data_IF_149015326581
#
_entry.id   IF_149015326581
#
_cell.length_a   1.000
_cell.length_b   1.000
_cell.length_c   1.000
_cell.angle_alpha   90.00
_cell.angle_beta   90.00
_cell.angle_gamma   90.00
#
_symmetry.space_group_name_H-M   'P 1'
#
loop_
_entity.id
_entity.type
_entity.pdbx_description
1 polymer ?
#
# COMPACT_ATOMS: atom_id res chain seq x y z
N UNK A 1 39.62 32.60 37.82
CA UNK A 1 38.46 33.27 39.08
C UNK A 1 38.68 35.08 39.02
N UNK A 2 37.93 35.75 38.35
CA UNK A 2 38.22 37.05 38.27
C UNK A 2 37.83 37.59 36.87
N UNK A 3 36.93 37.40 36.06
CA UNK A 3 36.94 38.05 34.79
C UNK A 3 35.38 38.08 34.34
N UNK A 4 34.36 37.28 35.15
CA UNK A 4 32.67 36.92 34.85
C UNK A 4 31.80 38.07 35.94
N UNK A 5 32.36 38.43 36.95
CA UNK A 5 31.61 39.28 37.55
C UNK A 5 31.72 41.11 37.12
N UNK A 6 32.30 41.41 36.72
CA UNK A 6 32.25 42.84 35.84
C UNK A 6 31.28 43.39 34.83
N UNK A 7 30.51 42.28 34.60
CA UNK A 7 29.32 42.71 33.29
C UNK A 7 28.17 42.75 33.57
N UNK A 8 27.59 42.23 34.70
CA UNK A 8 26.22 42.20 35.46
C UNK A 8 25.92 43.60 36.05
N UNK A 9 26.31 44.30 36.06
CA UNK A 9 26.27 45.60 36.72
C UNK A 9 26.02 47.12 35.94
N UNK A 10 26.09 46.89 35.31
CA UNK A 10 25.60 47.83 34.13
C UNK A 10 24.28 48.58 33.38
N UNK A 11 23.35 47.52 33.43
CA UNK A 11 22.05 47.45 33.16
C UNK A 11 20.90 48.04 33.85
N UNK A 12 21.38 48.20 35.02
CA UNK A 12 19.96 48.62 36.00
C UNK A 12 19.94 50.16 36.31
N UNK A 13 20.08 51.01 35.63
CA UNK A 13 19.56 52.63 36.01
C UNK A 13 19.40 53.79 34.40
N UNK A 14 19.20 53.16 33.80
CA UNK A 14 18.25 53.96 32.32
C UNK A 14 16.63 53.66 31.74
N UNK A 15 15.79 53.82 32.52
CA UNK A 15 14.78 53.66 31.86
C UNK A 15 13.24 54.14 32.66
N UNK A 16 13.31 55.63 32.87
CA UNK A 16 12.43 56.69 33.71
C UNK A 16 12.56 57.36 32.52
N UNK A 17 11.84 57.29 31.38
CA UNK A 17 11.36 58.45 30.21
C UNK A 17 10.12 57.86 29.29
N UNK A 18 8.71 58.59 29.79
CA UNK A 18 7.76 57.77 29.48
C UNK A 18 8.02 57.67 27.85
N UNK A 19 7.28 56.40 27.37
CA UNK A 19 6.92 56.17 26.24
C UNK A 19 5.54 55.79 26.16
N UNK A 20 4.58 56.64 25.37
CA UNK A 20 3.28 56.57 25.31
C UNK A 20 3.08 55.53 23.96
N UNK A 21 3.06 54.41 24.47
CA UNK A 21 2.66 52.71 23.47
C UNK A 21 1.07 53.65 22.73
N UNK A 22 1.35 53.93 21.86
CA UNK A 22 0.48 54.00 20.76
C UNK A 22 0.45 52.55 20.25
N UNK A 23 -0.47 51.61 20.55
CA UNK A 23 -0.47 50.32 20.41
C UNK A 23 -1.22 50.61 18.77
N UNK A 24 -0.77 50.31 17.49
CA UNK A 24 -1.50 50.16 16.35
C UNK A 24 -2.51 49.67 16.36
N UNK A 25 -3.65 49.87 16.02
CA UNK A 25 -4.61 49.37 15.74
C UNK A 25 -4.47 48.68 15.00
N UNK A 26 -3.82 47.55 14.72
CA UNK A 26 -4.39 46.39 13.72
C UNK A 26 -6.16 46.26 13.92
N UNK A 27 -6.43 46.86 12.70
CA UNK A 27 -7.82 46.42 11.83
C UNK A 27 -7.90 45.52 11.46
N UNK A 28 -8.57 43.93 12.75
CA UNK A 28 -8.65 42.78 12.34
C UNK A 28 -8.87 43.30 10.94
N UNK A 29 -8.21 42.71 9.94
CA UNK A 29 -8.54 42.46 8.08
C UNK A 29 -9.49 41.28 8.19
N UNK A 30 -10.96 41.47 8.23
CA UNK A 30 -11.77 40.71 8.24
C UNK A 30 -11.25 39.51 6.96
N UNK A 31 -11.08 38.35 7.58
CA UNK A 31 -10.46 37.38 6.45
C UNK A 31 -11.55 36.90 5.27
N UNK A 32 -11.17 37.15 4.53
CA UNK A 32 -12.16 36.87 3.15
C UNK A 32 -12.74 36.06 3.56
N UNK A 33 -14.14 35.58 3.79
CA UNK A 33 -14.30 34.56 3.80
C UNK A 33 -13.80 33.30 3.22
N UNK A 34 -13.05 32.22 3.48
CA UNK A 34 -12.51 30.81 2.81
C UNK A 34 -13.26 30.89 2.09
N UNK A 35 -13.41 30.59 1.11
CA UNK A 35 -14.07 29.92 -0.28
C UNK A 35 -13.63 28.34 -0.99
N UNK A 36 -14.50 27.72 -0.24
CA UNK A 36 -14.42 25.91 -0.69
C UNK A 36 -14.79 25.91 -1.99
N UNK A 37 -14.28 24.90 -2.74
CA UNK A 37 -14.82 24.13 -3.99
C UNK A 37 -15.89 23.25 -3.11
N UNK A 38 -15.86 22.17 -2.11
CA UNK A 38 -16.77 21.71 -1.54
C UNK A 38 -16.78 21.76 0.12
N UNK A 39 -17.96 21.68 0.78
CA UNK A 39 -18.27 21.90 1.75
C UNK A 39 -19.18 20.66 2.69
N UNK A 40 -18.65 19.80 3.45
CA UNK A 40 -19.47 18.32 4.17
C UNK A 40 -19.88 18.81 5.37
N UNK A 41 -21.14 18.72 5.84
CA UNK A 41 -21.86 19.43 7.12
C UNK A 41 -22.23 18.31 7.87
N UNK A 42 -21.88 18.51 8.88
CA UNK A 42 -22.54 17.68 10.26
C UNK A 42 -22.09 16.31 9.85
N UNK A 43 -21.15 15.88 9.39
CA UNK A 43 -20.66 14.70 9.84
C UNK A 43 -19.76 13.79 11.19
N UNK A 44 -20.38 12.74 10.86
CA UNK A 44 -19.46 11.85 11.71
C UNK A 44 -18.29 11.52 11.28
N UNK A 45 -17.22 12.54 11.28
CA UNK A 45 -15.74 12.30 10.84
C UNK A 45 -14.67 10.99 11.32
N UNK A 46 -14.78 9.82 11.21
CA UNK A 46 -13.47 9.31 11.09
C UNK A 46 -12.57 8.97 10.14
N UNK A 47 -11.12 9.93 10.75
CA UNK A 47 -10.18 10.46 10.51
C UNK A 47 -9.20 9.16 10.00
N UNK A 48 -9.37 7.87 10.24
CA UNK A 48 -8.61 7.21 10.27
C UNK A 48 -7.36 6.53 11.10
N UNK A 49 -6.84 8.21 12.29
CA UNK A 49 -6.04 8.03 13.44
C UNK A 49 -6.01 7.21 14.23
N UNK A 50 -7.48 6.12 14.54
CA UNK A 50 -7.68 4.93 15.47
C UNK A 50 -8.46 5.75 16.61
N UNK A 51 -8.73 6.83 16.26
CA UNK A 51 -9.89 7.93 17.34
C UNK A 51 -11.30 7.45 17.19
N UNK A 52 -11.94 7.81 18.22
CA UNK A 52 -13.59 7.84 17.99
C UNK A 52 -13.89 8.81 17.00
N UNK A 53 -15.09 8.59 16.15
CA UNK A 53 -15.40 9.68 15.27
C UNK A 53 -15.62 10.93 16.58
N UNK A 54 -15.88 12.31 15.71
CA UNK A 54 -16.01 13.17 16.18
C UNK A 54 -17.01 14.47 15.06
N UNK A 55 -18.02 14.49 15.98
CA UNK A 55 -18.58 15.57 14.90
C UNK A 55 -17.88 17.02 14.00
N UNK A 56 -18.15 16.42 13.13
CA UNK A 56 -17.13 17.99 12.05
C UNK A 56 -17.80 18.39 10.87
N UNK A 57 -17.56 19.41 10.21
CA UNK A 57 -17.70 20.00 8.82
C UNK A 57 -16.22 19.51 8.00
N UNK A 58 -16.43 19.47 6.81
CA UNK A 58 -14.66 18.98 6.26
C UNK A 58 -15.20 20.34 5.47
N UNK A 59 -13.96 21.30 4.84
CA UNK A 59 -13.75 21.62 3.90
C UNK A 59 -12.52 21.33 3.05
N UNK A 60 -12.69 21.51 1.67
CA UNK A 60 -12.14 21.52 0.39
C UNK A 60 -11.50 22.09 -0.53
N UNK A 61 -10.78 22.19 -1.21
CA UNK A 61 -10.22 23.14 -2.41
C UNK A 61 -9.22 22.75 -2.63
N UNK A 62 -9.43 22.47 -4.19
CA UNK A 62 -9.12 21.53 -5.52
C UNK A 62 -9.06 20.17 -4.86
N UNK A 63 -7.56 20.07 -4.73
CA UNK A 63 -6.99 18.37 -4.22
C UNK A 63 -6.87 18.27 -2.66
N UNK A 64 -7.48 19.22 -1.96
CA UNK A 64 -6.75 19.34 -0.39
C UNK A 64 -7.74 19.42 0.26
N UNK A 65 -8.25 18.70 1.49
CA UNK A 65 -8.76 19.01 2.56
C UNK A 65 -7.85 19.69 3.51
N UNK A 66 -8.29 21.01 3.61
CA UNK A 66 -8.28 22.64 3.93
C UNK A 66 -8.77 23.02 5.24
N UNK A 67 -9.85 22.39 5.96
CA UNK A 67 -10.46 22.24 7.08
C UNK A 67 -11.46 20.93 7.55
N UNK A 68 -11.00 20.80 8.96
CA UNK A 68 -11.92 19.64 9.46
C UNK A 68 -11.89 19.99 10.98
N UNK A 69 -13.32 20.80 11.44
CA UNK A 69 -14.02 21.12 12.33
C UNK A 69 -15.24 21.74 12.01
N UNK A 70 -15.66 23.06 12.92
CA UNK A 70 -16.51 24.06 12.39
C UNK A 70 -16.00 24.80 11.69
N UNK A 71 -17.02 24.99 10.33
CA UNK A 71 -16.68 26.09 9.43
C UNK A 71 -18.54 26.40 9.62
N UNK A 72 -17.67 28.46 9.08
CA UNK A 72 -19.22 28.85 9.74
C UNK A 72 -20.19 29.05 8.83
N UNK A 73 -21.52 29.02 9.34
CA UNK A 73 -22.58 29.17 8.55
C UNK A 73 -22.82 29.57 7.23
N UNK A 74 -21.93 30.52 7.39
CA UNK A 74 -22.40 31.51 5.92
C UNK A 74 -21.33 31.48 4.77
N UNK A 75 -19.83 30.63 5.57
CA UNK A 75 -18.86 30.39 4.50
C UNK A 75 -19.51 29.52 3.06
N UNK A 76 -18.83 30.13 2.17
CA UNK A 76 -19.41 30.00 0.66
C UNK A 76 -18.98 28.68 -0.02
N UNK A 77 -19.27 27.66 -0.51
CA UNK A 77 -18.81 26.66 -1.31
C UNK A 77 -19.22 26.39 -2.74
N UNK A 78 -18.84 25.97 -3.52
CA UNK A 78 -19.83 25.56 -5.17
C UNK A 78 -20.55 24.66 -4.66
N UNK A 79 -19.86 23.66 -3.56
CA UNK A 79 -20.89 22.54 -3.64
C UNK A 79 -21.17 22.10 -1.77
N UNK A 80 -22.25 22.21 -1.30
CA UNK A 80 -22.33 22.14 -0.15
C UNK A 80 -23.17 20.25 0.18
N UNK A 81 -22.32 19.59 0.99
CA UNK A 81 -23.14 18.11 0.81
C UNK A 81 -23.49 17.82 2.73
N UNK A 82 -24.60 17.71 2.78
CA UNK A 82 -25.07 17.61 4.42
C UNK A 82 -25.05 15.68 4.60
N UNK A 83 -24.31 16.10 5.64
CA UNK A 83 -23.83 14.19 6.01
C UNK A 83 -24.07 14.28 7.64
N UNK A 84 -25.44 14.89 7.92
CA UNK A 84 -26.00 14.81 8.83
C UNK A 84 -26.50 13.51 9.17
N UNK A 85 -26.10 12.86 10.34
CA UNK A 85 -26.26 10.74 11.03
C UNK A 85 -25.33 10.27 10.06
N UNK A 86 -24.59 10.89 9.00
CA UNK A 86 -23.44 9.84 8.04
C UNK A 86 -22.54 9.53 8.84
N UNK A 87 -21.21 8.62 8.66
CA UNK A 87 -20.00 8.54 8.48
C UNK A 87 -19.13 9.17 7.41
N UNK A 88 -18.45 10.44 7.88
CA UNK A 88 -17.38 10.69 6.79
C UNK A 88 -15.91 10.36 7.06
N UNK A 89 -15.78 9.77 6.15
CA UNK A 89 -14.02 8.73 5.85
C UNK A 89 -12.88 8.97 4.92
N UNK A 90 -11.81 9.22 4.78
CA UNK A 90 -11.03 9.03 3.48
C UNK A 90 -11.48 8.37 2.81
N UNK A 91 -11.14 7.92 1.61
CA UNK A 91 -11.75 7.16 1.06
C UNK A 91 -10.46 5.68 1.18
N UNK A 92 -11.46 4.52 1.34
CA UNK A 92 -10.68 3.21 1.26
C UNK A 92 -9.63 2.75 0.51
N UNK A 93 -8.81 2.29 0.67
CA UNK A 93 -7.45 1.59 0.10
C UNK A 93 -7.48 -0.05 -0.13
N UNK A 94 -8.00 -0.40 -1.19
CA UNK A 94 -7.48 -1.59 -1.63
C UNK A 94 -6.66 -2.34 -1.78
N UNK A 95 -5.75 -3.07 -0.67
CA UNK A 95 -4.86 -3.75 -0.81
C UNK A 95 -4.28 -4.47 -1.38
N UNK A 96 -4.89 -5.38 -2.11
CA UNK A 96 -5.04 -6.35 -2.97
C UNK A 96 -5.98 -6.56 -3.94
N UNK A 97 -6.02 -5.71 -5.19
CA UNK A 97 -6.62 -5.79 -6.31
C UNK A 97 -6.23 -6.70 -7.73
N UNK A 98 -7.47 -7.06 -8.01
CA UNK A 98 -7.14 -7.41 -9.41
C UNK A 98 -7.44 -6.28 -10.46
N UNK A 99 -8.10 -5.55 -10.46
CA UNK A 99 -8.62 -4.84 -11.46
C UNK A 99 -7.66 -4.36 -12.55
N UNK A 100 -6.92 -4.94 -12.41
CA UNK A 100 -5.94 -4.28 -13.70
C UNK A 100 -6.35 -4.05 -15.46
N UNK A 101 -7.46 -5.59 -15.39
CA UNK A 101 -8.32 -5.71 -16.68
C UNK A 101 -9.32 -4.46 -17.14
N UNK A 102 -10.19 -4.30 -16.20
CA UNK A 102 -11.16 -3.21 -16.43
C UNK A 102 -10.73 -2.10 -16.05
N UNK A 103 -9.53 -1.34 -15.42
CA UNK A 103 -8.72 -0.14 -15.51
C UNK A 103 -8.13 0.19 -16.94
N UNK A 104 -7.93 -0.60 -17.58
CA UNK A 104 -7.23 -0.55 -19.01
C UNK A 104 -8.06 -0.48 -19.98
N UNK A 105 -9.36 -1.03 -19.87
CA UNK A 105 -10.41 -0.78 -20.79
C UNK A 105 -11.14 0.06 -20.78
N UNK A 106 -11.43 1.20 -21.84
CA UNK A 106 -12.74 2.21 -21.78
C UNK A 106 -13.89 1.80 -20.74
N UNK A 107 -14.25 0.99 -20.90
CA UNK A 107 -15.61 0.68 -19.93
C UNK A 107 -16.04 0.74 -19.03
N UNK A 108 -15.10 0.33 -18.40
CA UNK A 108 -14.85 -0.10 -17.15
C UNK A 108 -13.76 0.74 -16.34
N UNK A 109 -12.45 1.38 -16.94
CA UNK A 109 -11.82 2.29 -16.73
C UNK A 109 -12.32 3.76 -15.19
N UNK A 110 -13.85 3.65 -15.42
CA UNK A 110 -14.19 4.55 -14.03
C UNK A 110 -14.53 4.04 -12.65
N UNK A 111 -14.03 2.50 -13.11
CA UNK A 111 -14.29 1.47 -12.00
C UNK A 111 -16.09 1.94 -10.61
N UNK A 112 -16.57 2.16 -11.66
CA UNK A 112 -17.75 2.00 -10.46
C UNK A 112 -18.40 1.25 -9.71
N UNK A 113 -18.00 0.23 -9.60
CA UNK A 113 -18.71 -0.84 -8.29
C UNK A 113 -17.80 -0.66 -7.48
N UNK A 114 -16.25 -0.25 -7.55
CA UNK A 114 -15.05 -0.33 -6.81
C UNK A 114 -15.69 0.56 -5.59
N UNK A 115 -15.76 2.41 -6.59
CA UNK A 115 -16.68 3.12 -5.93
C UNK A 115 -17.22 3.33 -5.59
N UNK A 116 -18.14 2.47 -5.39
CA UNK A 116 -19.46 2.10 -4.87
C UNK A 116 -19.47 1.89 -3.73
N UNK A 117 -18.17 1.35 -3.60
CA UNK A 117 -18.25 0.64 -2.30
C UNK A 117 -17.10 1.50 -1.00
N UNK A 118 -16.73 2.80 -1.59
CA UNK A 118 -15.63 3.90 -1.15
C UNK A 118 -14.54 3.54 -1.22
N UNK A 119 -13.83 2.55 -2.06
CA UNK A 119 -12.99 2.60 -2.18
C UNK A 119 -11.91 3.33 -3.53
N UNK A 120 -11.44 4.35 -3.13
CA UNK A 120 -10.56 5.23 -4.15
C UNK A 120 -9.22 4.96 -4.44
N UNK A 121 -8.69 4.33 -3.89
CA UNK A 121 -7.23 3.70 -4.42
C UNK A 121 -7.35 2.21 -4.53
N UNK A 122 -6.37 1.84 -4.93
CA UNK A 122 -6.47 -0.06 -5.49
C UNK A 122 -4.86 -0.49 -5.63
N UNK A 123 -4.59 -0.85 -5.17
CA UNK A 123 -3.38 -1.89 -5.28
C UNK A 123 -3.10 -2.80 -6.45
N UNK A 124 -2.19 -2.55 -7.40
CA UNK A 124 -2.01 -3.77 -8.76
C UNK A 124 -1.13 -4.65 -8.99
N UNK A 125 -1.65 -5.78 -9.61
CA UNK A 125 -0.31 -6.58 -9.67
C UNK A 125 0.09 -7.29 -8.43
N UNK A 126 -0.90 -7.58 -7.78
CA UNK A 126 -0.63 -8.45 -6.36
C UNK A 126 -0.27 -10.00 -6.88
N UNK A 127 0.07 -10.74 -5.93
CA UNK A 127 0.33 -12.29 -6.35
C UNK A 127 1.68 -12.67 -6.91
N UNK A 128 2.65 -11.55 -7.12
CA UNK A 128 3.34 -11.60 -8.32
C UNK A 128 2.97 -11.59 -9.52
N UNK A 129 2.03 -11.54 -9.70
CA UNK A 129 1.29 -11.18 -11.03
C UNK A 129 1.64 -10.15 -12.20
N UNK A 130 1.46 -9.78 -13.35
CA UNK A 130 1.56 -8.05 -14.31
C UNK A 130 2.37 -8.55 -15.21
N UNK A 131 2.71 -7.37 -15.63
CA UNK A 131 3.83 -7.83 -16.73
C UNK A 131 5.52 -7.37 -16.25
N UNK A 132 6.43 -7.97 -17.03
CA UNK A 132 7.96 -7.29 -15.99
C UNK A 132 8.33 -6.31 -16.44
N UNK A 133 7.63 -5.59 -18.07
CA UNK A 133 7.72 -4.07 -18.18
C UNK A 133 6.63 -3.89 -18.06
N UNK A 134 6.15 -2.47 -16.85
CA UNK A 134 4.92 -1.99 -16.60
C UNK A 134 4.73 -0.44 -17.33
N UNK A 135 5.66 0.09 -18.04
CA UNK A 135 5.38 1.16 -18.85
C UNK A 135 4.02 0.95 -19.66
N UNK A 136 3.88 0.19 -20.45
CA UNK A 136 2.95 -0.28 -21.72
C UNK A 136 1.49 -0.38 -21.01
N UNK A 137 1.49 -1.19 -19.54
CA UNK A 137 0.32 -1.31 -18.92
C UNK A 137 -0.18 0.13 -17.95
N UNK A 138 0.97 1.18 -17.61
CA UNK A 138 0.82 2.42 -16.58
C UNK A 138 -0.46 3.31 -18.09
N UNK A 139 0.56 3.19 -18.58
CA UNK A 139 -0.14 3.94 -20.12
C UNK A 139 -1.39 3.68 -20.52
N UNK A 140 -1.23 2.33 -20.90
CA UNK A 140 -2.73 2.02 -21.32
C UNK A 140 -4.19 2.34 -19.93
N UNK A 141 -3.68 2.23 -18.90
CA UNK A 141 -4.61 2.63 -17.54
C UNK A 141 -4.66 4.46 -17.70
N UNK A 142 -3.95 4.93 -17.94
CA UNK A 142 -4.01 6.49 -17.90
C UNK A 142 -4.84 6.81 -18.65
N UNK A 143 -4.31 6.38 -20.16
CA UNK A 143 -5.77 6.53 -21.30
C UNK A 143 -6.63 6.49 -21.49
N UNK A 144 -7.51 5.80 -19.76
CA UNK A 144 -8.75 5.33 -20.08
C UNK A 144 -9.13 6.18 -18.65
N UNK A 145 -8.24 7.44 -18.22
CA UNK A 145 -8.72 8.30 -16.96
C UNK A 145 -9.46 7.23 -15.48
N UNK A 146 -8.44 6.49 -14.61
CA UNK A 146 -9.03 5.47 -14.27
C UNK A 146 -9.83 6.66 -12.95
N UNK A 147 -11.34 6.10 -12.84
CA UNK A 147 -11.82 6.16 -11.55
C UNK A 147 -11.35 6.54 -10.33
N UNK A 148 -10.51 5.96 -10.14
CA UNK A 148 -9.80 5.62 -8.58
C UNK A 148 -8.03 5.67 -8.73
N UNK A 149 -7.46 5.64 -7.55
CA UNK A 149 -6.31 6.10 -7.77
C UNK A 149 -5.77 4.50 -7.45
N UNK A 150 -4.25 4.07 -8.43
CA UNK A 150 -3.69 2.86 -8.26
C UNK A 150 -2.14 3.25 -8.21
N UNK A 151 -2.24 1.99 -7.41
CA UNK A 151 -0.65 1.51 -6.79
C UNK A 151 -0.22 0.64 -7.54
N UNK A 152 0.88 0.59 -8.21
CA UNK A 152 1.33 -0.40 -9.04
C UNK A 152 2.57 -1.31 -8.13
N UNK A 153 2.82 -2.37 -8.49
CA UNK A 153 3.40 -3.23 -8.06
C UNK A 153 4.02 -3.97 -9.13
N UNK A 154 5.47 -4.75 -9.02
CA UNK A 154 6.11 -5.04 -10.13
C UNK A 154 6.33 -6.43 -9.49
N UNK A 155 5.61 -7.58 -10.22
CA UNK A 155 5.15 -8.54 -9.86
C UNK A 155 6.45 -9.54 -10.10
N UNK A 156 6.89 -10.17 -9.30
CA UNK A 156 7.85 -11.66 -9.52
C UNK A 156 7.92 -12.23 -10.63
N UNK A 157 6.45 -13.24 -10.32
CA UNK A 157 6.15 -14.08 -11.60
C UNK A 157 6.51 -13.86 -13.07
N UNK A 158 5.84 -12.18 -12.84
CA UNK A 158 5.97 -11.53 -14.20
C UNK A 158 7.50 -11.49 -14.47
N UNK A 159 8.18 -11.03 -13.47
CA UNK A 159 9.95 -10.52 -13.95
C UNK A 159 10.55 -12.15 -14.34
N UNK A 160 10.20 -13.29 -13.37
CA UNK A 160 11.05 -14.72 -13.39
C UNK A 160 10.20 -15.41 -15.26
N UNK A 161 9.22 -14.82 -15.32
CA UNK A 161 8.66 -15.53 -16.69
C UNK A 161 9.10 -15.21 -17.66
N UNK A 162 9.42 -13.30 -17.76
CA UNK A 162 10.31 -12.80 -18.91
C UNK A 162 11.40 -13.15 -18.92
N UNK A 163 11.90 -13.68 -17.92
CA UNK A 163 14.07 -14.35 -17.80
C UNK A 163 13.90 -15.39 -18.49
N UNK A 164 13.22 -16.51 -17.31
CA UNK A 164 13.32 -17.69 -17.35
C UNK A 164 11.86 -18.74 -17.77
N UNK A 165 11.23 -18.30 -18.51
CA UNK A 165 9.93 -18.95 -18.78
C UNK A 165 9.25 -19.72 -17.52
N UNK A 166 9.10 -20.75 -17.55
CA UNK A 166 8.56 -21.95 -16.74
C UNK A 166 9.43 -23.00 -16.31
N UNK A 167 10.49 -22.46 -16.22
CA UNK A 167 12.03 -23.49 -15.63
C UNK A 167 11.71 -23.61 -14.15
N UNK A 168 11.94 -25.20 -13.91
CA UNK A 168 11.96 -25.72 -12.67
C UNK A 168 13.32 -25.59 -12.21
N UNK A 169 14.18 -24.74 -12.24
CA UNK A 169 15.56 -24.07 -11.59
C UNK A 169 15.89 -22.90 -11.03
N UNK A 170 16.86 -22.87 -10.39
CA UNK A 170 16.98 -21.87 -9.64
C UNK A 170 17.72 -21.01 -10.96
N UNK A 171 18.03 -19.40 -11.34
CA UNK A 171 18.14 -18.66 -11.93
C UNK A 171 19.72 -18.75 -11.73
N UNK A 172 20.54 -18.93 -13.53
CA UNK A 172 21.81 -18.11 -13.10
C UNK A 172 22.24 -16.82 -12.69
N UNK A 173 23.54 -16.22 -11.97
CA UNK A 173 23.63 -15.21 -11.78
C UNK A 173 23.74 -14.16 -13.29
N UNK A 174 23.33 -14.33 -14.05
CA UNK A 174 23.17 -13.72 -15.45
C UNK A 174 21.25 -13.38 -15.13
N UNK A 175 21.01 -14.54 -15.20
CA UNK A 175 19.01 -14.08 -14.95
C UNK A 175 18.97 -13.64 -14.04
N UNK A 176 19.31 -13.54 -12.81
CA UNK A 176 19.22 -13.03 -11.14
C UNK A 176 19.36 -11.70 -11.52
N UNK A 177 20.95 -11.10 -12.29
CA UNK A 177 20.75 -9.70 -12.30
C UNK A 177 19.95 -9.40 -13.40
N UNK A 178 19.51 -9.87 -14.30
CA UNK A 178 18.14 -9.36 -15.41
C UNK A 178 16.99 -9.24 -14.76
N UNK A 179 16.43 -10.02 -13.73
CA UNK A 179 15.42 -9.89 -13.04
C UNK A 179 15.35 -8.78 -12.12
N UNK A 180 16.77 -8.40 -11.77
CA UNK A 180 16.81 -7.09 -10.72
C UNK A 180 16.90 -5.90 -11.32
N UNK A 181 17.15 -6.04 -12.48
CA UNK A 181 17.39 -4.80 -13.86
C UNK A 181 15.68 -4.64 -14.06
N UNK A 182 14.59 -5.57 -14.34
CA UNK A 182 13.75 -5.03 -14.50
C UNK A 182 12.94 -4.78 -13.06
N UNK A 183 12.84 -5.15 -11.91
CA UNK A 183 12.50 -4.70 -10.51
C UNK A 183 12.89 -3.23 -10.19
N UNK A 184 14.03 -2.93 -10.55
CA UNK A 184 14.48 -1.54 -10.76
C UNK A 184 14.13 -0.42 -11.68
N UNK A 185 13.99 -1.27 -12.73
CA UNK A 185 13.10 -0.37 -13.93
C UNK A 185 11.89 0.01 -13.68
N UNK A 186 10.72 -0.95 -13.18
CA UNK A 186 9.57 -0.34 -12.77
C UNK A 186 9.51 0.11 -11.39
N UNK A 187 10.32 0.10 -10.58
CA UNK A 187 10.50 1.03 -9.42
C UNK A 187 10.69 2.76 -10.20
N UNK A 188 11.87 2.89 -10.90
CA UNK A 188 11.87 3.96 -11.50
C UNK A 188 10.48 4.51 -12.44
N UNK A 189 10.00 3.80 -12.93
CA UNK A 189 8.74 4.25 -13.30
C UNK A 189 7.86 4.56 -12.67
N UNK A 190 7.50 4.23 -11.66
CA UNK A 190 6.43 4.45 -10.47
C UNK A 190 5.94 3.06 -9.94
N UNK A 191 6.51 2.37 -9.88
CA UNK A 191 6.08 1.15 -8.97
C UNK A 191 6.14 1.30 -7.67
N UNK A 192 5.29 0.90 -6.89
CA UNK A 192 5.59 1.16 -4.85
C UNK A 192 5.96 -0.04 -4.35
N UNK A 193 5.99 -0.97 -4.76
CA UNK A 193 6.61 -2.00 -4.77
C UNK A 193 6.83 -3.66 -5.06
N UNK A 194 7.02 -4.18 -4.51
CA UNK A 194 7.90 -5.81 -5.51
C UNK A 194 6.27 -6.81 -4.92
N UNK A 195 5.75 -7.26 -5.43
CA UNK A 195 4.56 -8.12 -5.56
C UNK A 195 5.46 -10.12 -5.78
N UNK A 196 4.83 -11.05 -4.85
CA UNK A 196 5.70 -12.37 -5.01
C UNK A 196 4.11 -12.94 -4.88
N UNK A 197 4.44 -14.06 -5.41
CA UNK A 197 3.47 -15.24 -5.59
C UNK A 197 3.88 -16.59 -5.86
N UNK A 198 4.88 -16.95 -4.92
CA UNK A 198 5.69 -18.28 -4.80
C UNK A 198 4.71 -19.29 -4.79
N UNK A 199 3.33 -19.79 -4.82
CA UNK A 199 2.65 -20.55 -4.78
C UNK A 199 2.30 -20.93 -5.88
N UNK A 200 2.47 -19.47 -6.96
CA UNK A 200 1.86 -19.75 -8.49
C UNK A 200 3.13 -20.22 -9.45
N UNK A 201 3.18 -20.77 -10.41
CA UNK A 201 4.30 -21.04 -11.39
C UNK A 201 4.41 -19.66 -12.14
N UNK A 202 5.48 -19.00 -12.07
CA UNK A 202 6.55 -20.16 -11.93
C UNK A 202 7.44 -19.38 -11.02
N UNK A 203 6.88 -18.78 -10.24
CA UNK A 203 7.36 -18.50 -8.79
C UNK A 203 7.53 -19.52 -7.95
N UNK A 204 6.68 -20.54 -7.58
CA UNK A 204 6.36 -21.48 -7.39
C UNK A 204 8.29 -22.04 -6.99
N UNK A 205 8.66 -22.13 -8.17
CA UNK A 205 10.67 -22.73 -7.91
C UNK A 205 11.59 -21.86 -7.98
N UNK A 206 10.72 -20.58 -7.56
CA UNK A 206 12.06 -20.10 -6.28
C UNK A 206 12.34 -20.46 -5.21
N UNK A 207 13.33 -20.07 -4.53
CA UNK A 207 13.75 -20.30 -3.20
C UNK A 207 13.85 -18.55 -2.56
N UNK A 208 14.01 -18.67 -1.44
CA UNK A 208 13.64 -17.37 -0.35
C UNK A 208 14.70 -16.43 -0.28
N UNK A 209 15.69 -17.18 -1.08
CA UNK A 209 17.19 -16.34 -1.85
C UNK A 209 16.89 -15.48 -2.72
N UNK A 210 15.91 -15.47 -3.63
CA UNK A 210 15.82 -15.03 -4.80
C UNK A 210 14.85 -14.17 -4.29
N UNK A 211 13.82 -14.56 -3.78
CA UNK A 211 12.93 -13.58 -3.10
C UNK A 211 13.08 -11.79 -2.36
N UNK A 212 14.43 -12.65 -2.23
CA UNK A 212 15.07 -11.57 -1.01
C UNK A 212 15.96 -10.52 -1.64
N UNK A 213 16.58 -11.45 -2.71
CA UNK A 213 17.49 -10.38 -3.67
C UNK A 213 16.76 -9.63 -4.22
N UNK A 214 15.67 -9.98 -4.97
CA UNK A 214 14.66 -9.17 -5.97
C UNK A 214 14.09 -7.73 -4.22
N UNK A 215 13.40 -8.08 -3.26
CA UNK A 215 12.84 -7.45 -2.68
C UNK A 215 14.19 -6.16 -2.22
N UNK A 216 15.25 -6.98 -2.15
CA UNK A 216 16.31 -5.88 -1.90
C UNK A 216 16.91 -4.43 -2.93
N UNK A 217 16.14 -4.69 -4.09
CA UNK A 217 16.08 -4.06 -5.54
C UNK A 217 14.97 -2.77 -5.14
N UNK A 218 14.12 -3.40 -4.39
CA UNK A 218 13.04 -2.59 -4.58
C UNK A 218 12.67 -1.30 -2.92
N UNK A 219 13.52 -2.22 -1.69
CA UNK A 219 14.06 -1.19 -0.22
C UNK A 219 14.69 -0.31 -0.84
N UNK A 220 15.60 -0.21 -1.75
CA UNK A 220 16.25 1.04 -2.15
C UNK A 220 15.67 2.13 -2.48
N UNK A 221 14.00 1.82 -2.63
CA UNK A 221 13.47 3.37 -2.82
C UNK A 221 12.30 3.37 -1.62
N UNK A 222 12.17 4.66 -1.43
CA UNK A 222 11.55 5.39 0.04
C UNK A 222 9.92 4.92 0.15
N UNK A 223 9.49 4.32 1.39
CA UNK A 223 8.33 3.60 1.14
C UNK A 223 7.69 2.88 0.48
N UNK A 224 8.83 2.28 -0.11
CA UNK A 224 8.62 0.64 -0.86
C UNK A 224 8.12 -0.51 -0.10
N UNK A 225 7.49 -1.19 -0.10
CA UNK A 225 7.01 -2.58 0.93
C UNK A 225 6.82 -3.86 -0.49
N UNK A 226 6.90 -5.09 0.53
CA UNK A 226 6.85 -6.36 -0.18
C UNK A 226 5.45 -7.03 0.03
N UNK A 227 4.62 -7.26 -0.94
CA UNK A 227 3.15 -7.81 -0.78
C UNK A 227 3.21 -9.70 -1.60
N UNK A 228 3.17 -10.51 -0.66
CA UNK A 228 2.87 -11.40 -1.23
C UNK A 228 1.65 -12.73 -1.30
N UNK A 229 1.39 -13.35 -2.18
CA UNK A 229 0.81 -14.48 -1.90
C UNK A 229 1.46 -15.41 -1.13
N UNK A 230 1.15 -15.92 0.06
CA UNK A 230 2.60 -16.96 0.29
C UNK A 230 2.56 -18.59 -0.22
N UNK A 231 3.63 -18.94 0.05
CA UNK A 231 3.96 -20.24 -0.68
C UNK A 231 2.79 -21.44 -0.60
N UNK A 232 2.50 -21.57 0.84
CA UNK A 232 1.25 -22.07 0.99
C UNK A 232 0.69 -21.71 2.07
N UNK A 233 -0.85 -21.50 1.58
CA UNK A 233 -2.25 -21.18 2.46
C UNK A 233 -2.52 -22.49 3.29
N UNK A 234 -2.30 -23.68 2.79
CA UNK A 234 -2.52 -24.67 3.69
C UNK A 234 -1.93 -25.69 4.36
N UNK A 235 -1.55 -26.89 3.64
CA UNK A 235 -0.77 -27.70 3.90
C UNK A 235 -0.04 -28.58 2.85
N UNK A 236 -0.26 -28.09 1.64
CA UNK A 236 0.09 -28.88 0.72
C UNK A 236 1.73 -28.74 0.01
N UNK A 237 2.55 -27.79 0.72
CA UNK A 237 3.94 -27.65 0.58
C UNK A 237 4.33 -27.35 1.89
N UNK A 238 4.84 -26.84 2.26
CA UNK A 238 5.72 -26.17 3.83
C UNK A 238 4.54 -25.53 4.59
N UNK A 239 3.25 -25.91 4.24
CA UNK A 239 2.29 -24.99 5.44
C UNK A 239 2.07 -23.71 6.00
N UNK A 240 1.05 -23.30 5.65
CA UNK A 240 1.01 -21.91 5.99
C UNK A 240 1.52 -21.22 7.26
N UNK A 241 1.73 -21.57 8.23
CA UNK A 241 3.00 -21.16 9.23
C UNK A 241 4.47 -20.81 8.74
N UNK A 242 4.81 -21.97 8.13
CA UNK A 242 6.26 -21.39 7.24
C UNK A 242 6.33 -20.83 6.20
N UNK A 243 5.18 -20.37 5.57
CA UNK A 243 5.06 -19.98 4.19
C UNK A 243 4.77 -18.22 4.66
N UNK A 244 4.12 -17.73 5.91
CA UNK A 244 4.09 -16.84 6.90
C UNK A 244 5.70 -16.34 7.02
N UNK A 245 6.29 -17.24 7.60
CA UNK A 245 7.50 -17.11 8.18
C UNK A 245 9.03 -17.00 6.79
N UNK A 246 8.13 -17.25 5.71
CA UNK A 246 9.31 -17.28 4.54
C UNK A 246 8.98 -15.82 4.30
N UNK A 247 7.54 -15.43 4.13
CA UNK A 247 7.68 -13.60 4.29
C UNK A 247 8.31 -12.69 4.63
N UNK A 248 7.95 -13.27 6.41
CA UNK A 248 8.64 -12.51 7.66
C UNK A 248 10.45 -12.01 7.45
N UNK A 249 11.06 -13.59 6.79
CA UNK A 249 12.25 -13.66 6.48
C UNK A 249 12.98 -12.84 5.02
N UNK A 250 11.81 -12.56 4.43
CA UNK A 250 11.99 -11.71 3.08
C UNK A 250 12.01 -10.34 3.65
N UNK A 251 11.08 -9.92 4.43
CA UNK A 251 11.35 -8.46 4.98
C UNK A 251 12.38 -8.27 6.06
N UNK A 252 12.91 -8.91 6.76
CA UNK A 252 13.86 -8.84 7.59
C UNK A 252 14.97 -9.17 6.42
N UNK A 253 15.70 -9.87 5.97
CA UNK A 253 17.12 -9.74 4.79
C UNK A 253 17.21 -8.23 4.29
N UNK A 254 15.82 -7.74 3.72
CA UNK A 254 15.42 -6.71 3.02
C UNK A 254 15.70 -5.32 3.46
N UNK A 255 15.00 -5.88 4.47
CA UNK A 255 14.72 -3.99 5.17
C UNK A 255 13.42 -3.45 4.66
N UNK A 256 12.05 -4.25 4.05
CA UNK A 256 11.07 -4.05 3.51
C UNK A 256 10.03 -4.66 4.74
N UNK A 257 8.71 -3.00 4.68
CA UNK A 257 7.42 -3.83 5.21
C UNK A 257 7.33 -5.39 4.62
N UNK A 258 6.64 -5.41 5.23
CA UNK A 258 5.77 -7.02 4.32
C UNK A 258 4.49 -7.09 4.65
N UNK A 259 3.71 -7.56 3.48
CA UNK A 259 2.10 -7.69 3.65
C UNK A 259 2.21 -9.23 3.06
N UNK A 260 1.19 -10.21 4.15
CA UNK A 260 0.58 -11.27 4.14
C UNK A 260 -0.79 -10.98 3.21
N UNK A 261 -0.80 -10.93 2.00
CA UNK A 261 -1.73 -10.85 1.28
C UNK A 261 -2.83 -12.01 1.49
N UNK A 262 -4.39 -11.69 1.59
CA UNK A 262 -5.51 -12.37 2.12
C UNK A 262 -5.29 -13.57 2.99
N UNK A 263 -4.85 -13.09 3.79
CA UNK A 263 -4.25 -14.86 5.00
C UNK A 263 -5.63 -15.28 5.14
N UNK A 264 -5.27 -16.62 5.23
CA UNK A 264 -6.13 -17.21 5.59
C UNK A 264 -5.51 -18.57 5.83
N UNK A 265 -6.37 -19.49 6.36
CA UNK A 265 -5.49 -21.44 6.58
C UNK A 265 -7.15 -21.68 6.01
N UNK A 266 -6.43 -22.08 4.26
CA UNK A 266 -7.14 -22.79 3.86
C UNK A 266 -7.44 -24.24 3.78
N UNK A 267 -8.98 -24.47 4.03
CA UNK A 267 -8.82 -26.27 4.10
C UNK A 267 -9.13 -26.43 5.69
N UNK A 268 -9.50 -28.10 5.94
CA UNK A 268 -9.75 -28.68 7.01
C UNK A 268 -8.81 -28.76 7.94
N UNK A 269 -7.04 -29.09 7.19
CA UNK A 269 -6.56 -29.70 8.05
C UNK A 269 -5.57 -28.59 8.65
N UNK A 270 -5.41 -27.17 8.43
CA UNK A 270 -4.71 -26.14 8.54
C UNK A 270 -5.75 -25.15 9.69
N UNK A 271 -7.26 -25.67 9.87
CA UNK A 271 -7.97 -25.32 10.53
C UNK A 271 -7.60 -24.67 12.31
N UNK A 272 -8.04 -23.56 12.79
CA UNK A 272 -7.45 -23.26 14.21
C UNK A 272 -5.85 -22.58 14.05
N UNK A 273 -5.19 -23.03 12.62
CA UNK A 273 -3.85 -22.69 12.57
C UNK A 273 -3.55 -21.28 12.61
N UNK A 274 -5.22 -19.89 12.75
CA UNK A 274 -4.43 -18.41 12.21
C UNK A 274 -4.01 -18.59 13.69
N UNK A 275 -4.23 -19.12 14.63
CA UNK A 275 -3.68 -18.59 15.90
C UNK A 275 -2.00 -18.34 15.54
N UNK A 276 -1.46 -19.54 15.04
CA UNK A 276 -0.25 -19.86 15.33
C UNK A 276 0.83 -18.61 14.46
N UNK A 277 -0.89 -18.08 12.86
CA UNK A 277 -0.17 -17.24 12.07
C UNK A 277 0.17 -16.25 12.52
N UNK A 278 -0.93 -15.52 13.65
CA UNK A 278 -1.01 -14.54 13.93
C UNK A 278 0.41 -13.72 15.09
N UNK A 279 0.52 -15.55 15.69
CA UNK A 279 1.26 -15.53 16.62
C UNK A 279 3.53 -15.05 15.79
N UNK A 280 3.31 -15.40 15.03
CA UNK A 280 4.58 -15.43 14.34
C UNK A 280 4.84 -13.90 13.90
N UNK A 281 3.71 -13.15 12.74
CA UNK A 281 3.47 -12.27 12.66
C UNK A 281 3.61 -10.89 13.62
N UNK A 282 2.92 -11.28 14.92
CA UNK A 282 2.95 -10.41 16.01
C UNK A 282 4.59 -10.58 16.63
N UNK A 283 5.59 -11.72 17.00
CA UNK A 283 6.36 -11.97 17.13
C UNK A 283 7.44 -11.31 16.44
N UNK A 284 7.42 -11.19 15.21
CA UNK A 284 8.07 -10.18 13.99
C UNK A 284 7.99 -8.99 14.33
N UNK A 285 7.07 -8.41 14.46
CA UNK A 285 6.08 -7.22 14.90
C UNK A 285 7.11 -6.83 16.21
N UNK A 286 7.22 -7.48 17.45
CA UNK A 286 7.78 -7.35 18.40
C UNK A 286 9.25 -7.17 18.70
N UNK A 287 9.97 -7.56 17.17
CA UNK A 287 11.52 -7.66 17.21
C UNK A 287 11.43 -5.79 15.81
N UNK A 288 10.53 -5.16 16.03
CA UNK A 288 10.40 -3.90 15.13
C UNK A 288 10.60 -4.00 13.61
N UNK A 289 9.91 -5.11 12.97
CA UNK A 289 9.41 -5.57 11.36
C UNK A 289 8.21 -5.21 11.54
N UNK A 290 7.80 -4.37 9.72
CA UNK A 290 6.60 -3.77 9.81
C UNK A 290 5.99 -4.92 8.91
N UNK A 291 5.62 -6.02 9.74
CA UNK A 291 4.50 -6.81 8.83
C UNK A 291 3.00 -6.79 9.36
N UNK A 292 2.26 -6.67 8.06
CA UNK A 292 1.05 -6.35 7.61
C UNK A 292 0.19 -7.74 7.17
N UNK A 293 -0.85 -7.37 7.14
CA UNK A 293 -1.86 -8.27 6.72
C UNK A 293 -3.37 -7.74 5.88
N UNK A 294 -3.53 -8.24 4.95
CA UNK A 294 -4.75 -7.54 4.26
C UNK A 294 -5.72 -9.26 4.10
N UNK A 295 -7.42 -9.01 4.38
CA UNK A 295 -7.78 -9.76 4.11
C UNK A 295 -9.50 -9.57 3.42
N UNK A 296 -10.04 -10.34 3.30
CA UNK A 296 -11.42 -10.11 2.44
C UNK A 296 -12.66 -10.89 3.79
N UNK A 297 -13.67 -10.46 3.31
CA UNK A 297 -14.80 -10.44 4.03
C UNK A 297 -15.66 -11.43 3.75
N UNK A 298 -14.83 -12.87 3.13
CA UNK A 298 -15.72 -14.08 2.70
C UNK A 298 -15.33 -15.47 3.05
N UNK A 299 -16.36 -16.21 3.52
CA UNK A 299 -15.95 -17.82 3.91
C UNK A 299 -15.30 -18.54 2.68
N UNK A 300 -15.23 -17.89 1.53
CA UNK A 300 -14.37 -19.05 0.68
C UNK A 300 -13.71 -18.24 -0.28
N UNK A 301 -12.78 -18.68 -0.62
CA UNK A 301 -11.72 -18.14 -1.93
C UNK A 301 -11.31 -18.86 -3.37
N UNK A 302 -11.17 -17.63 -4.67
CA UNK A 302 -10.70 -18.25 -5.61
C UNK A 302 -10.12 -18.27 -6.28
N UNK A 303 -9.41 -19.35 -6.98
CA UNK A 303 -8.53 -19.40 -7.66
C UNK A 303 -8.20 -19.81 -9.28
N UNK A 304 -7.63 -20.27 -10.32
CA UNK A 304 -7.28 -20.84 -11.15
C UNK A 304 -7.04 -22.33 -10.98
N UNK A 305 -8.07 -23.18 -11.71
CA UNK A 305 -7.81 -24.37 -11.66
C UNK A 305 -6.60 -25.05 -11.54
N UNK A 306 -5.60 -24.76 -12.77
CA UNK A 306 -4.60 -25.36 -12.83
C UNK A 306 -3.37 -25.55 -11.72
N UNK A 307 -3.57 -23.65 -11.03
CA UNK A 307 -2.30 -23.91 -10.18
C UNK A 307 -3.02 -24.76 -8.48
N UNK A 308 -4.51 -25.19 -8.46
CA UNK A 308 -5.33 -25.50 -7.26
C UNK A 308 -4.77 -27.18 -7.57
N UNK A 309 -4.66 -27.40 -8.35
CA UNK A 309 -5.19 -29.18 -9.21
C UNK A 309 -3.95 -30.01 -9.62
N UNK A 310 -3.31 -29.42 -10.42
CA UNK A 310 -2.01 -29.80 -11.20
C UNK A 310 -0.94 -29.78 -10.30
N UNK A 311 0.23 -30.54 -10.21
CA UNK A 311 0.88 -30.48 -9.42
C UNK A 311 2.07 -29.56 -10.33
N UNK A 312 2.96 -28.46 -9.20
CA UNK A 312 4.25 -28.12 -9.60
C UNK A 312 4.73 -28.46 -10.78
N UNK A 313 5.56 -29.92 -10.35
CA UNK A 313 6.37 -30.29 -10.70
C UNK A 313 5.98 -30.66 -12.67
N UNK A 314 4.73 -31.21 -12.47
CA UNK A 314 3.97 -31.46 -13.86
C UNK A 314 3.40 -30.00 -15.08
N UNK A 315 3.63 -28.93 -14.03
CA UNK A 315 3.60 -27.82 -14.90
C UNK A 315 4.89 -27.05 -15.45
N UNK A 316 5.86 -27.61 -15.19
CA UNK A 316 7.52 -27.44 -15.66
C UNK A 316 7.52 -27.62 -17.44
N UNK A 317 8.47 -26.40 -17.51
CA UNK A 317 8.03 -26.11 -19.07
C UNK A 317 7.15 -25.61 -20.06
N UNK A 318 5.97 -25.64 -19.00
CA UNK A 318 4.67 -24.42 -19.67
C UNK A 318 4.07 -25.84 -20.39
N UNK A 319 2.99 -25.38 -20.83
CA UNK A 319 1.78 -26.26 -21.25
C UNK A 319 2.08 -27.20 -22.29
N UNK A 320 2.91 -27.05 -23.65
CA UNK A 320 3.49 -28.01 -24.40
C UNK A 320 4.03 -29.36 -23.43
N UNK A 321 4.91 -29.50 -22.53
CA UNK A 321 5.53 -30.15 -21.51
C UNK A 321 4.55 -30.61 -21.14
N UNK A 322 4.09 -30.04 -19.94
CA UNK A 322 2.47 -30.46 -19.35
C UNK A 322 1.50 -31.93 -20.15
N UNK A 323 1.22 -31.58 -21.18
CA UNK A 323 0.68 -32.33 -22.19
C UNK A 323 1.52 -33.51 -22.48
N UNK A 324 2.67 -33.91 -22.95
CA UNK A 324 3.49 -34.71 -22.63
C UNK A 324 3.60 -35.76 -21.64
N UNK A 325 3.09 -35.32 -20.00
CA UNK A 325 3.32 -35.97 -19.14
C UNK A 325 1.98 -36.59 -18.54
#
# INVERSE_FOLDING_TARGET
MTIMLKRLLKLALLAAAGLAIVLPSTAVQAAEAASFDVIIRDGRVLDGTGMPWRKADIGISGDRIVAVGHIPLDAKAARIINAAGKYVTPGFIDAHSHSVPGLSMAPLAGAVPILYQGITTVLINPDGGGPADLAPLLSAIEKHTPGVNVIPTIGHNGVRSAVMGRDDRAPTPAELQRMKDFVRKAMDEGAFGFSSGPFYIPGKYSKTDELVALAKVAAAYPGAFHTSHIRDEASYDVGVVNATKELIEVSRQAKLPGIVTHIKTLGPSVWGKSKDVIEVINAARAEGLEIWADQYAYAASGSGLQPSLVPGWAQAGGQAEMAKR
#
